data_IF_614391885175
#
_entry.id   IF_614391885175
#
_cell.length_a   1.000
_cell.length_b   1.000
_cell.length_c   1.000
_cell.angle_alpha   90.00
_cell.angle_beta   90.00
_cell.angle_gamma   90.00
#
_symmetry.space_group_name_H-M   'P 1'
#
loop_
_entity.id
_entity.type
_entity.pdbx_description
1 polymer ?
#
# COMPACT_ATOMS: atom_id res chain seq x y z
N UNK A 1 -12.15 2.06 -15.42
CA UNK A 1 -10.92 2.19 -15.15
C UNK A 1 -9.96 0.98 -15.06
N UNK A 2 -9.73 0.12 -14.07
CA UNK A 2 -8.78 -1.12 -13.91
C UNK A 2 -9.43 -2.68 -14.65
N UNK A 3 -10.84 -2.40 -14.51
CA UNK A 3 -11.09 -3.78 -15.24
C UNK A 3 -11.35 -3.19 -16.63
N UNK A 4 -11.42 -2.67 -17.53
CA UNK A 4 -11.53 -2.04 -18.60
C UNK A 4 -10.00 -1.85 -19.52
N UNK A 5 -8.58 -1.77 -18.47
CA UNK A 5 -7.40 -2.05 -18.67
C UNK A 5 -6.83 -3.20 -18.91
N UNK A 6 -7.24 -3.77 -17.76
CA UNK A 6 -7.32 -5.61 -17.86
C UNK A 6 -7.67 -6.39 -19.22
N UNK A 7 -8.74 -5.57 -19.90
CA UNK A 7 -9.57 -5.98 -20.65
C UNK A 7 -8.99 -4.99 -22.00
N UNK A 8 -8.02 -4.38 -21.74
CA UNK A 8 -7.68 -3.43 -23.54
C UNK A 8 -6.11 -4.11 -23.30
N UNK A 9 -5.48 -5.07 -22.56
CA UNK A 9 -4.20 -5.26 -22.56
C UNK A 9 -3.71 -6.46 -22.32
N UNK A 10 -5.38 -7.31 -22.02
CA UNK A 10 -5.19 -9.23 -21.55
C UNK A 10 -4.15 -9.14 -20.58
N UNK A 11 -3.38 -8.24 -19.76
CA UNK A 11 -2.40 -8.79 -18.59
C UNK A 11 -3.38 -8.78 -17.33
N UNK A 12 -2.74 -9.58 -16.69
CA UNK A 12 -3.29 -9.83 -15.27
C UNK A 12 -3.57 -8.37 -14.73
N UNK A 13 -4.69 -8.91 -13.49
CA UNK A 13 -4.92 -7.17 -12.92
C UNK A 13 -3.60 -6.95 -12.18
N UNK A 14 -2.97 -7.54 -11.55
CA UNK A 14 -1.93 -7.27 -10.46
C UNK A 14 -0.97 -7.07 -11.45
N UNK A 15 -0.83 -7.23 -12.74
CA UNK A 15 0.36 -6.66 -13.85
C UNK A 15 -0.21 -5.18 -13.84
N UNK A 16 -1.71 -5.18 -14.06
CA UNK A 16 -2.32 -3.55 -14.27
C UNK A 16 -2.00 -2.88 -13.49
N UNK A 17 -2.26 -3.23 -11.99
CA UNK A 17 -2.11 -2.77 -10.24
C UNK A 17 -0.56 -1.97 -10.57
N UNK A 18 0.26 -3.19 -10.56
CA UNK A 18 2.09 -3.02 -10.67
C UNK A 18 2.02 -1.86 -11.51
N UNK A 19 2.03 -1.57 -12.77
CA UNK A 19 2.41 -0.73 -13.56
C UNK A 19 1.61 0.43 -13.14
N UNK A 20 -0.02 0.48 -13.11
CA UNK A 20 -0.40 1.71 -12.58
C UNK A 20 0.18 2.24 -11.42
N UNK A 21 0.67 1.64 -10.59
CA UNK A 21 1.92 2.24 -9.46
C UNK A 21 2.90 2.52 -9.37
N UNK A 22 3.41 1.84 -10.14
CA UNK A 22 4.78 2.80 -10.99
C UNK A 22 4.36 3.76 -11.91
N UNK A 23 3.89 3.74 -12.71
CA UNK A 23 3.53 5.19 -13.47
C UNK A 23 2.90 5.91 -12.43
N UNK A 24 2.25 6.19 -11.47
CA UNK A 24 1.75 6.94 -10.86
C UNK A 24 1.70 7.54 -9.25
N UNK A 25 2.79 6.59 -8.73
CA UNK A 25 3.33 6.46 -7.63
C UNK A 25 5.14 6.36 -7.52
N UNK A 26 5.76 6.72 -8.31
CA UNK A 26 6.77 5.93 -8.80
C UNK A 26 8.10 6.20 -7.34
N UNK A 27 7.17 7.00 -6.44
CA UNK A 27 8.01 6.97 -4.85
C UNK A 27 7.64 5.78 -4.19
N UNK A 28 6.76 5.09 -4.76
CA UNK A 28 6.57 3.76 -4.21
C UNK A 28 7.94 2.72 -3.68
N UNK A 29 8.32 2.29 -2.55
CA UNK A 29 9.35 1.60 -2.16
C UNK A 29 8.71 -0.07 -2.80
N UNK A 30 7.57 -0.59 -2.45
CA UNK A 30 6.90 -2.00 -2.82
C UNK A 30 6.50 -1.89 -3.83
N UNK A 31 6.32 -0.85 -4.97
CA UNK A 31 6.08 -1.49 -6.51
C UNK A 31 4.74 -1.76 -6.51
N UNK A 32 3.94 -2.15 -5.96
CA UNK A 32 2.56 -2.90 -6.17
C UNK A 32 1.59 -2.02 -4.92
N UNK A 33 0.17 -2.47 -4.90
CA UNK A 33 -0.76 -2.38 -4.10
C UNK A 33 -0.86 -2.98 -3.33
N UNK A 34 -0.66 -2.27 -1.99
CA UNK A 34 -0.73 -2.83 -0.62
C UNK A 34 -1.87 -3.55 -0.78
N UNK A 35 -1.84 -4.82 -0.03
CA UNK A 35 -3.04 -5.45 0.48
C UNK A 35 -3.72 -5.03 1.64
N UNK A 36 -5.17 -5.54 1.45
CA UNK A 36 -6.35 -4.94 3.06
C UNK A 36 -5.54 -5.42 4.21
N UNK A 37 -4.98 -6.95 4.07
CA UNK A 37 -4.10 -7.59 5.16
C UNK A 37 -2.91 -6.89 5.90
N UNK A 38 -2.17 -6.60 5.12
CA UNK A 38 -1.37 -5.47 5.53
C UNK A 38 -0.96 -4.23 5.94
N UNK A 39 -3.10 -3.69 5.98
CA UNK A 39 -3.53 -2.81 7.02
C UNK A 39 -3.85 -3.12 8.25
N UNK A 40 -4.79 -4.24 8.24
CA UNK A 40 -5.06 -4.77 9.34
C UNK A 40 -4.30 -5.42 10.07
N UNK A 41 -2.67 -6.14 9.53
CA UNK A 41 -1.99 -6.33 10.44
C UNK A 41 -1.21 -5.30 10.99
N UNK A 42 -0.90 -3.68 10.80
CA UNK A 42 -0.66 -2.96 11.44
C UNK A 42 -1.68 -2.64 12.67
N UNK A 43 -3.02 -2.49 12.33
CA UNK A 43 -4.22 -2.40 13.47
C UNK A 43 -3.98 -3.40 14.32
N UNK A 44 -3.50 -4.74 14.01
CA UNK A 44 -3.58 -5.99 14.96
C UNK A 44 -2.52 -5.43 16.04
N UNK A 45 -1.37 -5.24 15.30
CA UNK A 45 -0.09 -4.44 16.51
C UNK A 45 -0.18 -3.32 16.50
N UNK A 46 -1.14 -2.17 16.80
CA UNK A 46 -1.27 -1.24 17.32
C UNK A 46 -2.68 -1.74 18.66
N UNK A 47 -3.47 -2.26 18.52
CA UNK A 47 -4.07 -2.84 19.31
C UNK A 47 -3.71 -3.92 20.19
N UNK A 48 -2.80 -4.02 20.09
CA UNK A 48 -1.92 -5.43 20.95
C UNK A 48 -1.26 -4.56 22.32
N UNK A 49 -0.60 -5.64 23.38
CA UNK A 49 0.01 -4.86 24.30
C UNK A 49 1.16 -4.79 24.13
N UNK A 50 2.06 -4.76 23.28
CA UNK A 50 3.25 -4.69 22.44
C UNK A 50 3.24 -2.83 22.20
N UNK A 51 2.81 -2.58 21.95
CA UNK A 51 2.49 -1.23 21.50
C UNK A 51 1.93 -0.07 22.48
N UNK A 52 1.87 -0.82 23.39
CA UNK A 52 1.14 -0.12 25.01
C UNK A 52 1.86 1.06 25.27
N UNK A 53 3.20 2.28 24.37
CA UNK A 53 3.74 3.00 24.51
C UNK A 53 3.48 4.23 23.30
N UNK A 54 2.85 2.87 22.05
CA UNK A 54 2.54 4.25 20.92
C UNK A 54 1.31 5.09 21.13
N UNK A 55 0.94 5.85 20.84
CA UNK A 55 -0.04 7.19 21.23
C UNK A 55 0.13 8.00 20.56
N UNK A 56 -0.83 8.84 20.11
CA UNK A 56 -0.92 10.33 19.40
C UNK A 56 0.06 10.44 18.07
N UNK A 57 -0.01 9.04 17.64
CA UNK A 57 1.15 8.92 16.21
C UNK A 57 0.27 8.56 15.04
N UNK A 58 1.04 8.97 13.75
CA UNK A 58 0.39 8.87 12.64
C UNK A 58 0.89 7.35 12.05
N UNK A 59 0.69 6.10 11.79
CA UNK A 59 1.22 4.69 11.31
C UNK A 59 0.74 4.84 10.08
N UNK A 60 1.89 4.81 9.05
CA UNK A 60 1.81 4.69 7.82
C UNK A 60 1.78 3.28 7.26
N UNK A 61 1.30 2.67 6.09
CA UNK A 61 0.63 1.53 5.60
C UNK A 61 0.70 2.22 4.21
N UNK A 62 1.31 2.89 3.58
CA UNK A 62 1.70 3.26 2.27
C UNK A 62 2.60 2.41 1.19
N UNK A 63 3.39 1.59 2.04
CA UNK A 63 4.22 1.34 1.12
C UNK A 63 5.43 2.09 0.28
N UNK A 64 5.84 3.37 1.31
CA UNK A 64 6.93 3.92 1.36
C UNK A 64 6.86 5.13 0.05
N UNK A 65 5.32 5.20 -0.50
CA UNK A 65 4.83 6.25 -1.02
C UNK A 65 5.26 7.99 -0.98
N UNK A 66 4.88 7.72 0.53
CA UNK A 66 5.26 9.64 1.07
C UNK A 66 6.75 9.25 1.59
N UNK A 67 8.01 9.81 0.89
CA UNK A 67 9.40 9.72 1.24
C UNK A 67 10.09 10.61 1.76
N UNK A 68 9.07 11.12 2.62
CA UNK A 68 9.39 12.24 3.82
C UNK A 68 9.25 11.98 5.33
N UNK A 69 10.23 12.48 6.44
CA UNK A 69 9.81 12.19 7.55
C UNK A 69 9.36 13.11 8.34
N UNK A 70 8.38 13.38 9.04
CA UNK A 70 7.50 14.62 9.28
C UNK A 70 7.57 14.48 11.20
#
# INVERSE_FOLDING_TARGET
MMKDEVERTGKSLEAVVAEFVMAHRPSSIIQRAASVEEVANMIVYVCSAQASATTGASLRVDGGVVDDIV
#
